data_IF_028220917914
#
_entry.id   IF_028220917914
#
_cell.length_a   1.000
_cell.length_b   1.000
_cell.length_c   1.000
_cell.angle_alpha   90.00
_cell.angle_beta   90.00
_cell.angle_gamma   90.00
#
_symmetry.space_group_name_H-M   'P 1'
#
loop_
_entity.id
_entity.type
_entity.pdbx_description
1 polymer ?
#
# COMPACT_ATOMS: atom_id res chain seq x y z
N UNK A 1 -19.39 -9.26 -15.97
CA UNK A 1 -19.09 -8.76 -14.35
C UNK A 1 -18.64 -7.25 -14.73
N UNK A 2 -19.16 -6.26 -13.62
CA UNK A 2 -18.51 -5.16 -13.78
C UNK A 2 -17.13 -5.43 -13.04
N UNK A 3 -16.12 -4.99 -14.00
CA UNK A 3 -14.64 -4.99 -12.94
C UNK A 3 -14.31 -3.41 -12.30
N UNK A 4 -15.02 -3.38 -11.36
CA UNK A 4 -15.01 -2.09 -10.57
C UNK A 4 -16.50 -1.75 -10.16
N UNK A 5 -15.90 -0.85 -8.47
CA UNK A 5 -16.27 0.15 -8.03
C UNK A 5 -15.90 1.61 -8.26
N UNK A 6 -16.61 2.28 -8.63
CA UNK A 6 -16.44 3.61 -8.81
C UNK A 6 -16.73 4.44 -7.10
N UNK A 7 -16.03 4.66 -6.38
CA UNK A 7 -15.98 5.34 -5.25
C UNK A 7 -16.01 7.19 -4.71
N UNK A 8 -16.13 7.61 -4.10
CA UNK A 8 -16.00 9.20 -4.21
C UNK A 8 -15.33 9.81 -2.83
N UNK A 9 -14.69 9.02 -2.36
CA UNK A 9 -13.77 9.31 -1.49
C UNK A 9 -12.89 7.77 -1.17
N UNK A 10 -11.55 7.97 -0.67
CA UNK A 10 -10.91 7.84 -0.13
C UNK A 10 -11.15 6.51 1.32
N UNK A 11 -12.17 7.39 2.10
CA UNK A 11 -12.70 6.64 2.93
C UNK A 11 -13.73 5.80 2.63
N UNK A 12 -14.31 6.43 1.95
CA UNK A 12 -15.45 4.81 0.79
C UNK A 12 -14.63 4.25 0.18
N UNK A 13 -13.53 3.80 -0.08
CA UNK A 13 -13.31 3.02 -0.81
C UNK A 13 -13.15 2.16 0.35
N UNK A 14 -12.28 2.20 1.85
CA UNK A 14 -11.49 2.01 3.04
C UNK A 14 -12.88 1.02 3.44
N UNK A 15 -13.73 1.56 3.60
CA UNK A 15 -14.74 1.13 4.26
C UNK A 15 -15.66 -0.14 3.79
N UNK A 16 -15.29 -0.21 2.34
CA UNK A 16 -15.97 -1.38 1.41
C UNK A 16 -14.43 -2.45 1.41
N UNK A 17 -13.06 -2.13 0.83
CA UNK A 17 -12.08 -3.13 1.23
C UNK A 17 -11.79 -3.34 2.29
N UNK A 18 -11.70 -2.69 3.73
CA UNK A 18 -11.16 -3.06 4.95
C UNK A 18 -12.69 -2.39 5.74
N UNK A 19 -13.19 -3.33 5.87
CA UNK A 19 -14.72 -3.08 7.24
C UNK A 19 -13.51 -3.68 8.59
N UNK A 20 -13.49 -2.67 9.62
CA UNK A 20 -13.69 -2.30 10.94
C UNK A 20 -11.89 -3.07 10.82
N UNK A 21 -10.87 -1.98 9.99
CA UNK A 21 -9.64 -2.50 9.95
C UNK A 21 -9.02 -2.58 11.04
N UNK A 22 -9.55 -1.67 12.00
CA UNK A 22 -9.21 -1.38 13.95
C UNK A 22 -9.28 -2.10 14.46
N UNK A 23 -9.81 -3.47 14.24
CA UNK A 23 -10.02 -4.56 14.65
C UNK A 23 -9.34 -5.45 13.98
N UNK A 24 -9.02 -5.85 13.09
CA UNK A 24 -8.57 -6.85 11.82
C UNK A 24 -6.73 -6.75 11.85
N UNK A 25 -6.59 -5.42 12.15
CA UNK A 25 -4.77 -4.88 11.42
C UNK A 25 -3.86 -5.95 12.25
N UNK A 26 -4.15 -6.70 13.24
CA UNK A 26 -3.02 -7.86 12.91
C UNK A 26 -3.37 -9.06 12.85
N UNK A 27 -4.87 -9.30 11.59
CA UNK A 27 -4.86 -10.80 11.24
C UNK A 27 -4.50 -10.42 9.72
N UNK A 28 -3.06 -11.04 9.88
CA UNK A 28 -2.56 -11.23 8.28
C UNK A 28 -2.78 -12.01 6.86
N UNK A 29 -4.03 -13.18 7.61
CA UNK A 29 -4.73 -13.77 6.61
C UNK A 29 -5.82 -12.78 6.34
N UNK A 30 -6.61 -12.16 7.34
CA UNK A 30 -7.47 -11.06 6.80
C UNK A 30 -6.91 -10.39 6.22
N UNK A 31 -6.10 -9.58 5.91
CA UNK A 31 -5.31 -8.16 5.26
C UNK A 31 -4.75 -9.25 4.09
N UNK A 32 -4.17 -10.16 4.04
CA UNK A 32 -3.72 -10.46 2.09
C UNK A 32 -4.49 -11.04 1.35
N UNK A 33 -5.77 -11.23 1.56
CA UNK A 33 -6.82 -11.44 0.96
C UNK A 33 -7.56 -9.97 0.40
N UNK A 34 -7.13 -9.43 0.24
CA UNK A 34 -7.16 -7.98 0.71
C UNK A 34 -6.28 -6.98 -0.68
N UNK A 35 -6.79 -6.19 -1.67
CA UNK A 35 -5.65 -5.72 -2.66
C UNK A 35 -6.48 -4.49 -2.91
N UNK A 36 -5.91 -3.26 -2.83
CA UNK A 36 -6.04 -1.87 -3.67
C UNK A 36 -5.42 -1.89 -4.67
N UNK A 37 -5.54 -1.94 -6.60
CA UNK A 37 -4.92 -1.74 -6.95
C UNK A 37 -5.43 -0.56 -7.69
N UNK A 38 -4.29 0.83 -7.73
CA UNK A 38 -4.44 1.64 -8.32
C UNK A 38 -3.70 2.29 -9.44
N UNK A 39 -4.23 3.18 -9.95
CA UNK A 39 -3.29 3.29 -11.41
C UNK A 39 -1.87 4.06 -11.41
N UNK A 40 -1.83 4.98 -10.26
CA UNK A 40 -0.25 5.31 -10.48
C UNK A 40 0.03 5.22 -8.90
N UNK A 41 0.96 5.40 -8.60
CA UNK A 41 1.89 5.25 -7.65
C UNK A 41 1.42 6.51 -6.53
N UNK A 42 1.35 7.63 -6.94
CA UNK A 42 0.71 8.93 -6.09
C UNK A 42 -0.42 8.94 -5.45
N UNK A 43 -1.02 8.02 -6.45
CA UNK A 43 -2.20 7.40 -5.96
C UNK A 43 -2.19 6.49 -4.92
N UNK A 44 -1.66 5.39 -5.02
CA UNK A 44 -1.08 4.76 -4.24
C UNK A 44 -0.51 4.99 -2.85
N UNK A 45 0.35 5.97 -2.95
CA UNK A 45 1.28 6.44 -1.16
C UNK A 45 0.28 7.32 -0.80
N UNK A 46 -0.52 7.82 -1.45
CA UNK A 46 -2.42 8.63 -0.91
C UNK A 46 -2.83 8.11 -0.12
N UNK A 47 -3.23 6.87 -0.80
CA UNK A 47 -4.11 5.71 -0.22
C UNK A 47 -3.42 4.95 1.11
N UNK A 48 -2.01 4.52 0.98
CA UNK A 48 -1.04 3.88 1.55
C UNK A 48 -0.97 5.29 3.21
N UNK A 49 -0.87 6.12 2.89
CA UNK A 49 -0.81 7.33 4.02
C UNK A 49 -2.33 7.43 4.67
N UNK A 50 -3.34 7.40 3.96
CA UNK A 50 -4.76 7.28 4.61
C UNK A 50 -4.89 6.04 5.37
N UNK A 51 -4.62 4.93 4.82
CA UNK A 51 -4.88 3.82 5.64
C UNK A 51 -3.92 3.22 6.56
N UNK A 52 -2.88 4.42 6.79
CA UNK A 52 -2.01 3.85 8.08
C UNK A 52 -2.38 5.16 9.17
N UNK A 53 -3.32 5.89 8.61
CA UNK A 53 -3.75 6.97 9.72
C UNK A 53 -4.95 6.74 10.85
N UNK A 54 -5.47 5.33 9.94
CA UNK A 54 -6.63 4.56 10.18
C UNK A 54 -6.43 3.57 11.58
N UNK A 55 -5.37 2.95 11.40
CA UNK A 55 -4.51 1.67 11.82
C UNK A 55 -4.19 2.70 13.73
N UNK A 56 -4.64 2.04 14.76
CA UNK A 56 -4.54 2.26 15.97
C UNK A 56 -3.04 1.95 15.91
N UNK A 57 -2.34 2.46 16.84
CA UNK A 57 -0.70 2.13 17.04
C UNK A 57 0.55 4.02 16.81
N UNK A 58 1.68 3.28 17.17
CA UNK A 58 2.59 4.17 16.63
C UNK A 58 3.24 4.09 15.31
N UNK A 59 3.12 5.27 14.24
CA UNK A 59 3.78 5.12 13.29
C UNK A 59 5.41 5.44 13.17
N UNK A 60 5.46 4.11 12.21
CA UNK A 60 6.99 4.04 12.11
C UNK A 60 7.41 4.29 10.70
N UNK A 61 8.32 5.70 10.72
CA UNK A 61 8.55 5.26 9.02
C UNK A 61 9.73 4.80 8.43
N UNK A 62 9.84 3.97 7.78
CA UNK A 62 11.16 3.21 6.99
C UNK A 62 11.43 3.63 6.00
N UNK A 63 12.68 4.35 5.95
CA UNK A 63 13.07 5.09 4.69
C UNK A 63 13.92 3.96 3.63
N UNK A 64 13.59 3.70 2.65
CA UNK A 64 13.71 2.84 1.33
C UNK A 64 14.90 3.25 1.20
N UNK A 65 16.19 2.66 1.06
CA UNK A 65 17.00 3.00 0.11
C UNK A 65 16.75 2.53 -1.08
N UNK A 66 16.85 3.57 -1.78
CA UNK A 66 16.90 3.29 -3.57
C UNK A 66 18.11 3.29 -4.15
N UNK A 67 18.81 1.73 -3.81
CA UNK A 67 19.79 1.34 -4.76
C UNK A 67 19.64 1.88 -5.91
N UNK A 68 19.94 2.69 -6.66
CA UNK A 68 20.76 3.04 -8.21
C UNK A 68 21.76 2.38 -8.45
N UNK A 69 21.82 1.37 -8.75
CA UNK A 69 22.50 0.42 -9.44
C UNK A 69 22.95 1.38 -10.87
N UNK A 70 24.26 1.53 -10.12
CA UNK A 70 25.71 2.49 -10.75
C UNK A 70 25.67 0.71 -11.63
N UNK A 71 25.09 1.23 -12.84
CA UNK A 71 25.63 0.17 -14.59
C UNK A 71 26.85 0.27 -14.55
N UNK A 72 28.04 0.88 -13.83
CA UNK A 72 29.61 0.91 -14.11
C UNK A 72 30.46 -0.01 -13.13
N UNK A 73 29.63 -1.18 -12.58
CA UNK A 73 30.79 -1.81 -12.46
C UNK A 73 30.42 -3.21 -12.67
N UNK A 74 30.49 -3.05 -14.06
CA UNK A 74 30.41 -4.50 -14.94
C UNK A 74 32.13 -4.80 -15.18
N UNK A 75 32.74 -5.58 -13.72
CA UNK A 75 33.81 -6.24 -13.77
C UNK A 75 34.22 -7.05 -15.12
N UNK A 76 35.04 -6.34 -15.86
CA UNK A 76 35.41 -7.19 -17.17
C UNK A 76 36.81 -8.03 -16.35
N UNK A 77 35.76 -9.43 -16.70
CA UNK A 77 36.49 -10.61 -15.59
C UNK A 77 37.86 -10.95 -17.27
N UNK A 78 38.30 -10.73 -16.89
CA UNK A 78 39.95 -11.32 -18.22
C UNK A 78 40.47 -12.55 -17.45
#
# INVERSE_FOLDING_TARGET
MPCGQIVNSPDELLSKVYPNIRQNFKDQDWLSHRAILASRNDVVEKLNVTIQKQLPGKEYAYKYIECILNDDEAVHIH
#
